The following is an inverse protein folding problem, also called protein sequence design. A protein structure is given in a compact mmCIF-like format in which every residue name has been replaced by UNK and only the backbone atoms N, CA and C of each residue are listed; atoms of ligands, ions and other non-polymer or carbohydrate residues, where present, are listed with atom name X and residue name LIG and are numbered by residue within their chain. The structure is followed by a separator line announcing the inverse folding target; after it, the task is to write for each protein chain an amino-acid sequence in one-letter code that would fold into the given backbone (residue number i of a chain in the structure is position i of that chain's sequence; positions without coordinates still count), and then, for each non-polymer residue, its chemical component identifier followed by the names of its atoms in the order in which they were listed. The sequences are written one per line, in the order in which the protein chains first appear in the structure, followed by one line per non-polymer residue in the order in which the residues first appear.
data_IF_744534130741
#
_entry.id   IF_744534130741
#
_cell.length_a   1.000
_cell.length_b   1.000
_cell.length_c   1.000
_cell.angle_alpha   90.00
_cell.angle_beta   90.00
_cell.angle_gamma   90.00
#
_symmetry.space_group_name_H-M   'P 1'
#
loop_
_entity.id
_entity.type
_entity.pdbx_description
1 polymer ?
#
# COMPACT_ATOMS: atom_id res chain seq x y z
N UNK A 1 -2.36 15.15 -81.41
CA UNK A 1 -2.92 13.67 -82.55
C UNK A 1 -2.36 12.40 -81.30
N UNK A 2 -3.68 11.64 -80.23
CA UNK A 2 -4.57 11.09 -80.95
C UNK A 2 -3.68 9.58 -81.75
N UNK A 3 -4.04 8.34 -81.70
CA UNK A 3 -4.73 7.70 -81.09
C UNK A 3 -4.69 6.10 -80.83
N UNK A 4 -5.77 5.98 -79.80
CA UNK A 4 -6.28 4.41 -79.57
C UNK A 4 -5.07 2.89 -79.48
N UNK A 5 -5.31 2.16 -78.41
CA UNK A 5 -6.59 1.69 -78.60
C UNK A 5 -6.50 0.42 -77.12
N UNK A 6 -8.19 0.47 -76.75
CA UNK A 6 -9.11 -1.35 -76.69
C UNK A 6 -7.65 -2.06 -75.61
N UNK A 7 -8.44 -3.05 -74.43
CA UNK A 7 -9.43 -3.27 -73.47
C UNK A 7 -9.06 -3.89 -72.36
N UNK A 8 -9.97 -4.80 -71.46
CA UNK A 8 -10.90 -4.12 -70.21
C UNK A 8 -12.20 -5.19 -69.79
N UNK A 9 -12.36 -5.46 -68.88
CA UNK A 9 -13.01 -6.41 -67.98
C UNK A 9 -12.30 -7.89 -68.10
N UNK A 10 -12.72 -8.90 -67.00
CA UNK A 10 -13.46 -9.61 -65.81
C UNK A 10 -12.74 -9.73 -64.52
N UNK A 11 -13.40 -10.20 -63.58
CA UNK A 11 -14.64 -10.69 -63.10
C UNK A 11 -14.02 -10.49 -61.38
N UNK A 12 -15.54 -10.83 -61.04
CA UNK A 12 -15.39 -10.93 -59.06
C UNK A 12 -16.23 -12.38 -59.02
N UNK A 13 -15.22 -12.79 -57.53
CA UNK A 13 -16.16 -13.90 -57.06
C UNK A 13 -16.02 -14.36 -55.77
N UNK A 14 -16.32 -14.05 -54.65
CA UNK A 14 -15.92 -14.54 -53.09
C UNK A 14 -16.46 -15.66 -52.97
N UNK A 15 -15.86 -16.30 -52.67
CA UNK A 15 -16.61 -17.57 -51.58
C UNK A 15 -15.56 -18.73 -50.42
N UNK A 16 -15.91 -18.51 -49.61
CA UNK A 16 -15.26 -19.22 -48.22
C UNK A 16 -15.28 -20.37 -47.83
N UNK A 17 -14.37 -21.10 -47.50
CA UNK A 17 -14.16 -22.70 -47.39
C UNK A 17 -13.55 -22.80 -46.02
N UNK A 18 -12.97 -23.14 -44.81
CA UNK A 18 -12.44 -23.30 -44.05
C UNK A 18 -11.70 -24.58 -43.81
N UNK A 19 -10.41 -24.61 -43.26
CA UNK A 19 -9.36 -25.97 -42.49
C UNK A 19 -8.23 -26.11 -43.39
N UNK A 20 -7.60 -26.42 -42.59
CA UNK A 20 -6.88 -26.62 -41.27
C UNK A 20 -5.41 -27.54 -40.72
N UNK A 21 -4.63 -27.31 -40.10
CA UNK A 21 -3.20 -28.14 -39.95
C UNK A 21 -2.22 -28.18 -41.31
N UNK A 22 -0.57 -28.17 -40.72
CA UNK A 22 0.02 -28.26 -39.79
C UNK A 22 1.35 -27.94 -39.88
N UNK A 23 1.85 -26.86 -39.36
CA UNK A 23 3.59 -26.94 -39.12
C UNK A 23 3.85 -26.28 -37.92
N UNK A 24 3.97 -27.03 -36.81
CA UNK A 24 4.83 -26.79 -35.30
C UNK A 24 4.62 -25.18 -35.07
N UNK A 25 3.77 -25.31 -33.85
CA UNK A 25 3.21 -24.44 -33.11
C UNK A 25 5.15 -24.97 -31.78
N UNK A 26 5.84 -23.88 -32.35
CA UNK A 26 6.65 -23.44 -31.07
C UNK A 26 6.10 -22.43 -30.04
N UNK A 27 5.18 -23.13 -29.26
CA UNK A 27 4.19 -22.29 -28.05
C UNK A 27 5.36 -21.83 -26.99
N UNK A 28 5.94 -21.07 -27.91
CA UNK A 28 6.56 -20.03 -26.53
C UNK A 28 5.75 -19.16 -25.70
N UNK A 29 5.58 -19.66 -24.72
CA UNK A 29 4.36 -19.43 -24.12
C UNK A 29 5.07 -17.62 -23.32
N UNK A 30 3.96 -17.26 -23.75
CA UNK A 30 4.10 -15.67 -23.46
C UNK A 30 4.30 -15.12 -21.79
N UNK A 31 5.61 -14.95 -21.49
CA UNK A 31 5.53 -14.77 -20.00
C UNK A 31 5.34 -13.32 -19.70
N UNK A 32 3.95 -13.25 -19.88
CA UNK A 32 3.41 -11.73 -19.50
C UNK A 32 3.79 -11.50 -18.29
N UNK A 33 4.75 -10.11 -18.38
CA UNK A 33 5.43 -9.42 -17.11
C UNK A 33 6.05 -10.89 -16.29
N UNK A 34 7.07 -10.40 -15.76
CA UNK A 34 7.89 -11.18 -14.80
C UNK A 34 7.17 -11.02 -13.63
N UNK A 35 6.83 -12.15 -12.61
CA UNK A 35 5.91 -11.71 -11.45
C UNK A 35 7.27 -11.04 -10.59
N UNK A 36 6.36 -10.60 -9.45
CA UNK A 36 7.23 -9.90 -8.25
C UNK A 36 6.77 -11.24 -7.20
N UNK A 37 7.83 -11.49 -6.46
CA UNK A 37 8.11 -12.30 -5.45
C UNK A 37 8.70 -11.36 -4.26
N UNK A 38 7.90 -12.39 -3.49
CA UNK A 38 7.51 -11.78 -1.94
C UNK A 38 8.52 -12.26 -0.95
N UNK A 39 9.67 -12.32 -0.84
CA UNK A 39 10.13 -12.99 0.42
C UNK A 39 10.40 -12.28 1.80
N UNK A 40 9.55 -13.11 2.68
CA UNK A 40 9.81 -12.61 4.15
C UNK A 40 11.43 -13.19 4.68
N UNK A 41 11.89 -11.62 5.02
CA UNK A 41 13.38 -11.69 5.25
C UNK A 41 13.05 -11.59 7.03
N UNK A 42 12.42 -10.71 7.62
CA UNK A 42 12.04 -10.88 9.05
C UNK A 42 10.55 -10.71 9.47
N UNK A 43 10.34 -11.57 10.37
CA UNK A 43 9.00 -11.50 10.83
C UNK A 43 8.31 -11.22 12.24
N UNK A 44 9.25 -10.82 12.80
CA UNK A 44 9.01 -10.44 14.17
C UNK A 44 10.24 -9.02 14.57
N UNK A 45 10.66 -8.03 13.95
CA UNK A 45 11.10 -7.35 14.20
C UNK A 45 10.52 -6.23 15.08
N UNK A 46 11.36 -5.84 16.23
CA UNK A 46 10.52 -4.84 16.70
C UNK A 46 10.92 -3.45 15.89
N UNK A 47 12.17 -2.83 15.54
CA UNK A 47 12.64 -2.40 14.34
C UNK A 47 13.78 -2.61 13.35
N UNK A 48 13.86 -2.05 12.40
CA UNK A 48 14.80 -2.30 11.10
C UNK A 48 15.37 -0.56 10.93
N UNK A 49 16.28 -0.66 10.19
CA UNK A 49 17.42 0.66 9.35
C UNK A 49 17.14 0.14 8.18
N UNK A 50 16.57 0.84 7.30
CA UNK A 50 16.45 1.21 5.98
C UNK A 50 17.43 2.07 5.87
N UNK A 51 18.24 1.91 4.13
CA UNK A 51 19.15 2.66 3.44
C UNK A 51 19.48 2.23 2.57
N UNK A 52 19.74 3.81 1.78
CA UNK A 52 20.37 3.29 0.23
C UNK A 52 21.83 3.81 0.55
N UNK A 53 22.21 4.00 -0.94
CA UNK A 53 23.95 4.46 -1.32
C UNK A 53 23.78 5.55 -2.31
N UNK A 54 22.51 5.64 -2.78
CA UNK A 54 21.92 6.69 -3.76
C UNK A 54 21.66 8.27 -2.59
N UNK A 55 21.71 8.76 -3.71
CA UNK A 55 20.68 9.75 -3.10
C UNK A 55 19.70 10.21 -2.67
N UNK A 56 18.41 9.46 -2.52
CA UNK A 56 17.29 9.20 -1.32
C UNK A 56 16.63 7.94 -1.78
N UNK A 57 16.01 7.51 -0.08
CA UNK A 57 14.92 6.92 0.02
C UNK A 57 13.90 7.36 -0.83
N UNK A 58 13.17 6.22 -0.91
CA UNK A 58 11.47 6.36 -1.75
C UNK A 58 10.83 5.66 -0.90
N UNK A 59 9.49 6.10 -0.48
CA UNK A 59 8.49 5.09 -0.05
C UNK A 59 7.19 5.32 -0.44
N UNK A 60 6.86 4.62 -0.58
CA UNK A 60 5.27 4.13 -1.24
C UNK A 60 4.38 2.94 -0.55
N UNK A 61 3.26 3.39 -0.45
CA UNK A 61 1.99 2.59 0.18
C UNK A 61 0.92 2.73 -0.21
N UNK A 62 0.30 1.18 -0.72
CA UNK A 62 -1.12 0.97 -1.09
C UNK A 62 -1.92 1.92 -1.44
N UNK A 63 -2.45 2.78 -2.29
CA UNK A 63 -3.37 3.83 -3.36
C UNK A 63 -3.07 5.09 -2.70
N UNK A 64 -1.20 5.11 -2.29
CA UNK A 64 -1.21 6.33 -1.58
C UNK A 64 -0.05 6.50 -2.85
N UNK A 65 0.40 8.58 -3.20
CA UNK A 65 0.80 8.49 -3.85
C UNK A 65 2.66 8.40 -3.74
N UNK A 66 3.63 8.40 -4.59
CA UNK A 66 5.32 8.11 -3.79
C UNK A 66 5.83 9.24 -3.51
N UNK A 67 6.58 8.66 -2.13
CA UNK A 67 7.01 10.01 -0.87
C UNK A 67 8.62 10.14 -1.22
N UNK A 68 8.97 11.06 -2.06
CA UNK A 68 10.84 11.39 -1.86
C UNK A 68 10.76 11.81 -0.18
N UNK A 69 11.95 10.91 0.35
CA UNK A 69 12.28 11.16 1.80
C UNK A 69 13.36 12.53 1.87
N UNK A 70 14.34 12.87 0.95
CA UNK A 70 14.96 13.74 0.99
C UNK A 70 16.01 13.35 2.05
N UNK A 71 16.59 12.17 2.30
CA UNK A 71 17.48 11.14 3.43
C UNK A 71 17.58 9.66 2.70
N UNK A 72 19.05 9.68 3.06
CA UNK A 72 19.33 8.03 2.38
C UNK A 72 19.14 6.90 2.82
N UNK A 73 18.85 7.00 4.66
CA UNK A 73 18.57 6.48 5.89
C UNK A 73 17.46 6.79 6.62
N UNK A 74 16.13 5.70 6.98
CA UNK A 74 15.19 5.60 7.86
C UNK A 74 15.49 4.55 9.17
N UNK A 75 14.88 5.01 10.03
CA UNK A 75 14.81 4.04 11.02
C UNK A 75 13.03 3.73 11.01
N UNK A 76 12.71 2.22 11.09
CA UNK A 76 11.00 1.64 11.04
C UNK A 76 11.00 1.18 12.00
N UNK A 77 9.59 1.29 12.87
CA UNK A 77 9.58 0.49 14.50
C UNK A 77 8.01 0.78 14.24
N UNK A 78 7.05 -0.71 15.11
CA UNK A 78 6.21 -0.87 15.10
C UNK A 78 5.72 0.18 16.71
N UNK A 79 4.65 1.20 16.47
CA UNK A 79 3.99 1.52 18.04
C UNK A 79 2.78 1.42 18.20
N UNK A 80 1.46 1.14 19.09
CA UNK A 80 0.05 1.62 19.32
C UNK A 80 -0.37 2.41 18.28
N UNK A 81 -1.23 2.44 17.81
CA UNK A 81 -1.95 3.23 16.67
C UNK A 81 -2.57 4.64 17.98
N UNK A 82 -2.93 5.61 17.33
CA UNK A 82 -3.13 6.68 18.33
C UNK A 82 -3.71 7.39 17.12
N UNK A 83 -5.42 7.73 17.42
CA UNK A 83 -5.94 8.46 16.27
C UNK A 83 -5.65 9.61 16.59
N UNK A 84 -5.48 10.80 15.57
CA UNK A 84 -5.74 11.53 15.42
C UNK A 84 -6.65 12.59 16.02
N UNK A 85 -6.32 13.44 16.75
CA UNK A 85 -7.22 14.82 17.42
C UNK A 85 -7.15 16.10 16.60
N UNK A 86 -8.81 16.12 16.61
CA UNK A 86 -9.24 17.36 15.68
C UNK A 86 -9.51 18.37 16.65
N UNK A 87 -9.70 19.58 16.22
CA UNK A 87 -10.04 20.64 17.24
C UNK A 87 -11.30 20.75 16.37
N UNK A 88 -12.88 21.10 16.51
CA UNK A 88 -13.57 21.91 16.14
C UNK A 88 -14.53 22.74 16.61
N UNK A 89 -14.81 23.73 15.40
CA UNK A 89 -15.25 25.04 15.87
C UNK A 89 -17.08 25.01 16.01
N UNK A 90 -17.91 24.93 16.87
CA UNK A 90 -19.51 25.37 16.74
C UNK A 90 -19.46 27.05 17.47
N UNK A 91 -20.58 27.42 17.08
CA UNK A 91 -21.11 28.47 16.88
C UNK A 91 -22.25 28.85 18.10
N UNK A 92 -21.56 29.23 19.44
CA UNK A 92 -23.40 29.36 20.63
C UNK A 92 -23.48 30.57 21.01
N UNK A 93 -24.33 30.85 21.13
CA UNK A 93 -25.17 32.09 21.64
C UNK A 93 -25.73 32.13 22.70
N UNK A 94 -24.51 32.79 23.73
CA UNK A 94 -24.63 32.39 25.54
C UNK A 94 -25.36 33.32 26.30
N UNK A 95 -25.90 33.13 27.11
CA UNK A 95 -26.27 34.13 28.03
C UNK A 95 -27.48 34.79 27.77
N UNK A 96 -28.62 33.57 27.44
CA UNK A 96 -29.97 34.35 27.29
C UNK A 96 -30.63 33.73 28.65
N UNK A 97 -31.67 34.70 28.76
CA UNK A 97 -32.19 34.54 30.10
C UNK A 97 -33.43 33.52 30.51
N UNK A 98 -33.81 33.28 29.35
CA UNK A 98 -35.33 32.23 29.20
C UNK A 98 -35.70 31.22 27.95
N UNK A 99 -36.09 30.42 28.62
CA UNK A 99 -36.09 29.30 26.89
C UNK A 99 -37.06 30.04 26.10
N UNK A 100 -37.83 31.01 26.09
CA UNK A 100 -38.90 31.80 25.37
C UNK A 100 -37.91 32.87 24.75
N UNK A 101 -37.23 33.46 24.81
CA UNK A 101 -36.00 34.07 24.40
C UNK A 101 -35.50 33.35 23.45
N UNK A 102 -34.82 32.20 23.94
CA UNK A 102 -33.46 31.64 23.12
C UNK A 102 -34.34 30.97 21.83
N UNK A 103 -35.53 30.34 22.42
CA UNK A 103 -36.63 29.87 20.96
C UNK A 103 -36.46 31.29 20.30
N UNK A 104 -36.48 31.86 20.56
CA UNK A 104 -36.96 33.17 19.35
C UNK A 104 -35.52 33.79 19.00
N UNK A 105 -34.45 33.54 19.61
CA UNK A 105 -33.46 34.16 19.14
C UNK A 105 -32.57 32.76 17.83
N UNK A 106 -33.32 31.63 18.23
CA UNK A 106 -32.82 30.38 17.57
C UNK A 106 -33.95 30.08 16.19
N UNK A 107 -34.99 31.22 16.14
CA UNK A 107 -36.09 31.08 15.44
C UNK A 107 -35.12 32.20 14.06
N UNK A 108 -34.96 33.35 14.66
CA UNK A 108 -34.66 34.65 14.25
C UNK A 108 -33.45 34.41 13.30
N UNK A 109 -32.39 33.73 14.09
CA UNK A 109 -31.18 33.01 13.15
C UNK A 109 -31.62 32.06 12.40
N UNK A 110 -32.65 31.52 12.19
CA UNK A 110 -32.80 30.46 11.66
C UNK A 110 -33.69 31.07 9.92
N UNK A 111 -34.28 32.31 10.60
CA UNK A 111 -34.68 33.38 8.87
C UNK A 111 -34.00 33.83 8.85
N UNK A 112 -32.99 34.40 9.20
CA UNK A 112 -32.13 35.00 8.72
C UNK A 112 -30.55 34.35 8.03
N UNK A 113 -30.33 33.35 8.64
CA UNK A 113 -29.16 32.47 8.00
C UNK A 113 -29.48 31.21 7.22
N UNK A 114 -30.60 30.62 7.00
CA UNK A 114 -31.07 29.41 6.81
C UNK A 114 -30.19 28.46 7.56
N UNK A 115 -29.40 28.67 8.47
CA UNK A 115 -29.00 27.11 8.90
C UNK A 115 -29.16 27.08 10.13
N UNK A 116 -29.35 25.66 10.78
CA UNK A 116 -30.01 24.74 12.17
C UNK A 116 -29.21 25.44 13.25
N UNK A 117 -30.64 25.12 14.21
CA UNK A 117 -30.08 26.08 15.54
C UNK A 117 -30.59 24.78 16.72
N UNK A 118 -30.18 24.52 17.78
CA UNK A 118 -30.10 24.02 19.05
C UNK A 118 -30.04 24.93 19.90
N UNK A 119 -31.34 24.37 20.65
CA UNK A 119 -31.59 25.46 21.88
C UNK A 119 -31.42 24.53 23.01
N UNK A 120 -30.15 24.77 24.01
CA UNK A 120 -30.05 24.37 25.36
C UNK A 120 -29.68 24.81 26.74
N UNK A 121 -29.98 24.37 27.58
CA UNK A 121 -30.32 24.96 28.62
C UNK A 121 -28.17 24.93 29.38
N UNK A 122 -27.79 25.82 29.65
CA UNK A 122 -26.32 25.80 30.75
C UNK A 122 -26.49 25.81 32.01
N UNK A 123 -26.57 24.44 32.55
CA UNK A 123 -27.14 23.92 34.26
C UNK A 123 -25.94 24.48 35.33
N UNK A 124 -24.78 25.41 34.50
CA UNK A 124 -23.81 25.79 35.34
C UNK A 124 -24.13 27.31 35.58
N UNK A 125 -24.94 27.91 34.98
CA UNK A 125 -25.04 29.39 34.62
C UNK A 125 -26.55 29.30 34.85
N UNK A 126 -27.13 28.59 35.06
CA UNK A 126 -28.64 28.42 34.43
C UNK A 126 -29.57 29.81 33.57
N UNK A 127 -28.43 29.89 32.18
CA UNK A 127 -28.62 30.61 31.37
C UNK A 127 -28.73 29.52 29.59
N UNK A 128 -29.73 29.84 29.21
CA UNK A 128 -30.06 29.28 28.04
C UNK A 128 -28.53 29.51 26.78
N UNK A 129 -28.38 28.93 25.60
CA UNK A 129 -27.85 29.14 24.75
C UNK A 129 -28.22 28.06 23.29
N UNK A 130 -27.62 29.10 22.30
CA UNK A 130 -28.36 28.47 20.87
C UNK A 130 -26.77 28.03 19.87
N UNK A 131 -26.77 26.93 20.00
CA UNK A 131 -25.75 26.61 18.78
C UNK A 131 -26.54 26.74 17.21
N UNK A 132 -25.67 26.94 16.31
CA UNK A 132 -25.93 27.35 15.59
C UNK A 132 -24.75 27.19 14.16
N UNK A 133 -25.14 26.53 12.78
CA UNK A 133 -24.98 25.80 12.14
C UNK A 133 -24.43 24.76 12.80
N UNK A 134 -23.68 24.22 11.06
CA UNK A 134 -22.68 22.81 11.36
C UNK A 134 -21.21 23.26 12.20
N UNK A 135 -20.81 22.22 12.69
CA UNK A 135 -19.14 22.61 12.85
C UNK A 135 -18.44 23.24 11.65
N UNK A 136 -17.21 23.89 12.04
CA UNK A 136 -16.29 24.14 10.95
C UNK A 136 -14.89 23.45 11.25
N UNK A 137 -14.32 22.87 10.34
CA UNK A 137 -13.02 21.95 10.76
C UNK A 137 -11.47 22.93 11.06
N UNK A 138 -11.66 24.09 10.14
CA UNK A 138 -10.09 25.08 10.55
C UNK A 138 -11.20 26.35 11.15
N UNK A 139 -10.03 27.45 11.52
CA UNK A 139 -10.19 28.18 12.32
C UNK A 139 -10.68 29.08 11.63
N UNK A 140 -10.51 29.71 10.35
CA UNK A 140 -10.62 30.52 9.19
C UNK A 140 -11.67 30.70 8.81
N UNK A 141 -12.18 29.43 8.50
CA UNK A 141 -13.63 29.00 8.24
C UNK A 141 -14.35 29.63 9.47
N UNK A 142 -14.09 29.28 10.90
CA UNK A 142 -15.00 30.10 11.67
C UNK A 142 -15.14 31.11 12.16
N UNK A 143 -13.75 31.65 12.13
CA UNK A 143 -14.02 33.57 12.11
C UNK A 143 -14.51 33.53 10.72
N UNK A 144 -14.72 33.55 9.74
CA UNK A 144 -15.65 33.82 8.45
C UNK A 144 -16.89 34.07 8.63
N UNK A 145 -17.30 32.58 9.29
CA UNK A 145 -19.05 32.31 9.39
C UNK A 145 -19.71 33.11 10.60
N UNK A 146 -18.59 33.65 11.85
CA UNK A 146 -18.72 33.97 13.29
C UNK A 146 -19.03 36.01 12.34
N UNK A 147 -18.00 36.17 11.63
CA UNK A 147 -18.32 37.43 10.67
C UNK A 147 -19.70 37.53 10.06
N UNK A 148 -19.71 36.88 9.26
CA UNK A 148 -21.44 36.65 8.67
C UNK A 148 -22.47 36.83 9.58
N UNK A 149 -22.14 36.00 10.67
CA UNK A 149 -23.65 36.04 11.79
C UNK A 149 -23.20 37.15 12.43
N UNK A 150 -22.01 38.12 12.94
CA UNK A 150 -22.53 39.46 13.42
C UNK A 150 -22.38 40.56 12.55
N UNK A 151 -22.69 40.41 11.12
CA UNK A 151 -22.92 41.07 9.92
C UNK A 151 -24.68 41.27 9.60
N UNK A 152 -25.54 39.99 10.07
CA UNK A 152 -26.85 39.63 10.36
C UNK A 152 -27.19 39.90 11.87
N UNK A 153 -26.63 40.52 12.53
CA UNK A 153 -26.87 41.52 14.04
C UNK A 153 -26.95 39.81 14.89
N UNK A 154 -26.09 38.55 15.21
CA UNK A 154 -25.90 37.58 15.52
C UNK A 154 -24.77 38.01 16.70
N UNK A 155 -24.36 37.77 18.02
CA UNK A 155 -23.07 37.78 18.46
C UNK A 155 -22.93 36.34 19.34
N UNK A 156 -22.75 35.59 18.61
CA UNK A 156 -22.02 34.31 18.64
C UNK A 156 -20.39 34.30 19.65
N UNK A 157 -20.16 33.08 20.46
CA UNK A 157 -18.72 32.79 20.51
C UNK A 157 -18.39 31.50 20.07
N UNK A 158 -17.55 31.23 19.53
CA UNK A 158 -16.67 29.99 19.10
C UNK A 158 -16.15 29.40 20.27
N UNK A 159 -16.85 28.07 20.13
CA UNK A 159 -16.89 26.74 21.48
C UNK A 159 -15.80 25.57 20.42
N UNK A 160 -14.11 25.91 20.86
CA UNK A 160 -13.34 24.77 20.73
C UNK A 160 -13.86 23.55 20.95
N UNK A 161 -14.46 22.37 20.52
CA UNK A 161 -14.74 21.20 21.39
C UNK A 161 -13.60 20.02 20.14
N UNK A 162 -12.69 19.51 20.73
CA UNK A 162 -11.45 18.26 20.54
C UNK A 162 -12.15 17.15 20.78
N UNK A 163 -12.01 16.40 19.59
CA UNK A 163 -12.83 15.18 18.93
C UNK A 163 -11.94 14.16 18.34
N UNK A 164 -11.59 13.22 18.63
CA UNK A 164 -10.84 12.16 18.46
C UNK A 164 -11.47 11.40 17.48
N UNK A 165 -11.05 11.34 15.97
CA UNK A 165 -11.62 10.77 14.50
C UNK A 165 -10.92 9.14 14.37
N UNK A 166 -10.77 8.24 14.64
CA UNK A 166 -10.07 7.17 13.86
C UNK A 166 -10.31 7.31 12.49
N UNK A 167 -8.96 6.75 11.83
CA UNK A 167 -9.22 6.80 10.18
C UNK A 167 -10.09 5.96 9.84
N UNK A 168 -10.60 5.59 8.31
CA UNK A 168 -11.27 4.65 7.97
C UNK A 168 -10.32 3.63 8.26
N UNK A 169 -9.04 3.66 7.83
CA UNK A 169 -8.16 2.09 8.06
C UNK A 169 -7.86 1.51 9.07
N UNK A 170 -8.06 2.35 9.92
CA UNK A 170 -8.17 1.99 11.62
C UNK A 170 -9.23 1.52 11.89
N UNK A 171 -9.82 2.09 11.37
CA UNK A 171 -11.43 0.58 11.83
C UNK A 171 -11.51 -0.35 11.02
N UNK A 172 -10.98 -0.40 9.53
CA UNK A 172 -11.17 -1.91 8.80
C UNK A 172 -10.61 -2.73 9.38
N UNK A 173 -9.06 -2.26 9.71
CA UNK A 173 -8.09 -3.21 10.42
C UNK A 173 -8.46 -3.85 12.07
N UNK A 174 -9.39 -2.66 12.57
CA UNK A 174 -9.62 -3.23 14.61
C UNK A 174 -10.62 -4.39 13.53
N UNK A 175 -11.66 -4.10 13.07
CA UNK A 175 -12.76 -5.32 12.48
C UNK A 175 -12.01 -6.38 12.09
N UNK A 176 -10.75 -5.88 10.91
CA UNK A 176 -10.00 -7.37 11.06
C UNK A 176 -9.46 -8.10 12.03
N UNK A 177 -9.03 -7.37 13.11
CA UNK A 177 -8.53 -7.87 14.17
C UNK A 177 -9.34 -8.64 15.17
N UNK A 178 -11.16 -7.97 14.65
CA UNK A 178 -12.05 -8.95 15.72
C UNK A 178 -12.33 -9.65 14.87
N UNK A 179 -12.25 -10.02 13.77
CA UNK A 179 -13.05 -11.01 13.34
C UNK A 179 -12.31 -12.44 12.33
N UNK A 180 -10.84 -11.98 12.05
CA UNK A 180 -10.43 -13.12 11.99
C UNK A 180 -9.36 -13.31 13.13
N UNK A 181 -9.21 -14.69 12.16
CA UNK A 181 -8.26 -15.71 13.00
C UNK A 181 -6.97 -15.15 12.75
N UNK A 182 -5.81 -15.33 13.99
CA UNK A 182 -4.39 -15.15 14.03
C UNK A 182 -3.72 -15.10 12.56
N UNK A 183 -4.14 -15.91 11.44
CA UNK A 183 -3.78 -15.86 10.46
C UNK A 183 -4.07 -15.06 9.73
N UNK A 184 -5.13 -14.17 9.58
CA UNK A 184 -5.88 -13.43 8.79
C UNK A 184 -5.95 -11.97 8.67
N UNK A 185 -4.89 -11.65 9.89
CA UNK A 185 -4.66 -10.19 10.03
C UNK A 185 -4.14 -9.82 9.21
N UNK A 186 -4.29 -8.76 8.05
CA UNK A 186 -3.36 -8.59 6.84
C UNK A 186 -3.67 -6.65 7.46
N UNK A 187 -2.08 -6.36 6.99
CA UNK A 187 -1.85 -4.98 6.88
C UNK A 187 -2.82 -5.02 5.64
N UNK A 188 -3.51 -3.95 5.48
CA UNK A 188 -4.60 -3.04 4.45
C UNK A 188 -3.44 -3.58 2.61
N UNK A 189 -3.48 -4.27 2.05
CA UNK A 189 -3.09 -4.88 0.82
C UNK A 189 -3.55 -4.02 -0.57
N UNK A 190 -5.25 -4.13 0.02
CA UNK A 190 -6.14 -3.45 -1.38
C UNK A 190 -7.17 -2.56 -0.10
N UNK A 191 -7.65 -1.34 -0.70
CA UNK A 191 -8.61 -0.37 -0.11
C UNK A 191 -9.65 -1.03 0.09
N UNK A 192 -10.36 -1.27 0.99
CA UNK A 192 -11.98 -1.24 1.60
C UNK A 192 -12.50 -0.22 1.80
N UNK A 193 -13.21 0.58 0.49
CA UNK A 193 -14.23 1.07 0.25
C UNK A 193 -15.69 1.12 0.65
N UNK A 194 -15.37 1.51 2.11
CA UNK A 194 -17.07 1.24 2.84
C UNK A 194 -17.48 1.95 3.92
N UNK A 195 -17.95 3.16 4.11
CA UNK A 195 -18.76 3.91 4.75
C UNK A 195 -18.16 4.33 6.26
N UNK A 196 -17.91 5.71 6.55
CA UNK A 196 -17.60 6.22 7.48
C UNK A 196 -18.40 5.58 8.66
N UNK A 197 -17.73 5.03 9.50
CA UNK A 197 -18.62 4.90 11.10
C UNK A 197 -18.16 5.43 11.89
N UNK A 198 -18.80 6.22 12.53
CA UNK A 198 -19.02 7.68 13.32
C UNK A 198 -19.02 7.36 15.08
N UNK A 199 -18.83 5.88 15.54
CA UNK A 199 -18.52 5.31 16.70
C UNK A 199 -17.57 3.92 16.82
N UNK A 200 -16.91 3.73 15.46
CA UNK A 200 -16.22 2.32 15.78
C UNK A 200 -15.49 2.47 16.54
N UNK A 201 -15.21 1.18 17.43
CA UNK A 201 -14.37 1.31 18.66
C UNK A 201 -12.94 0.16 18.32
N UNK A 202 -11.42 1.04 18.05
CA UNK A 202 -10.64 0.77 18.04
C UNK A 202 -10.16 -0.15 18.53
N UNK A 203 -9.77 -1.08 18.25
CA UNK A 203 -8.90 -2.55 18.59
C UNK A 203 -7.53 -1.61 19.42
N UNK A 204 -7.67 -1.87 20.84
CA UNK A 204 -6.23 -1.50 21.18
C UNK A 204 -5.02 -1.62 21.31
N UNK A 205 -4.90 -2.85 20.94
CA UNK A 205 -3.74 -3.80 20.43
C UNK A 205 -3.58 -3.16 18.86
N UNK A 206 -4.04 -2.21 18.08
CA UNK A 206 -3.58 -1.75 17.05
C UNK A 206 -2.29 -0.45 17.11
N UNK A 207 -1.51 -1.35 15.84
CA UNK A 207 0.29 -0.40 16.29
C UNK A 207 0.08 -0.40 14.53
N UNK A 208 0.81 0.70 14.27
CA UNK A 208 0.93 1.40 13.10
C UNK A 208 2.66 1.06 12.69
N UNK A 209 2.97 1.24 11.41
CA UNK A 209 4.30 1.53 10.73
C UNK A 209 4.63 2.86 11.42
N UNK A 210 6.02 3.03 12.04
CA UNK A 210 6.85 4.43 11.98
C UNK A 210 7.98 4.73 11.29
N UNK A 211 7.93 6.14 10.61
CA UNK A 211 9.40 5.63 9.91
C UNK A 211 9.48 6.84 10.28
N UNK A 212 11.15 6.88 11.15
CA UNK A 212 11.92 8.08 11.46
C UNK A 212 13.18 8.38 10.33
N UNK A 213 13.22 9.73 10.09
CA UNK A 213 14.19 10.08 9.09
C UNK A 213 14.69 11.18 8.67
N UNK A 214 14.36 12.09 9.69
CA UNK A 214 13.99 13.76 9.54
C UNK A 214 12.63 14.31 8.87
N UNK A 215 13.01 15.54 8.96
CA UNK A 215 11.78 16.52 9.00
C UNK A 215 10.62 16.00 7.53
N UNK A 216 11.27 15.53 6.78
CA UNK A 216 10.37 14.91 5.66
C UNK A 216 10.43 13.66 5.32
N UNK A 217 11.24 13.05 6.16
CA UNK A 217 10.80 11.70 6.30
C UNK A 217 10.39 10.64 7.32
N UNK A 218 9.83 11.41 8.00
CA UNK A 218 9.13 10.97 9.50
C UNK A 218 7.35 11.11 9.17
N UNK A 219 6.88 9.88 9.10
CA UNK A 219 5.17 9.81 9.52
C UNK A 219 4.92 8.67 10.12
N UNK A 220 3.84 7.99 9.76
CA UNK A 220 2.82 6.63 10.40
C UNK A 220 2.51 6.32 9.13
N UNK A 221 1.81 4.69 9.21
CA UNK A 221 0.98 4.10 8.49
C UNK A 221 0.26 3.24 9.10
N UNK A 222 -1.01 2.77 8.81
CA UNK A 222 -1.56 1.68 8.96
C UNK A 222 -1.25 0.55 7.98
N UNK A 223 -1.11 1.42 6.78
CA UNK A 223 -0.42 0.25 5.73
C UNK A 223 0.99 -0.29 6.17
N UNK A 224 1.03 -0.78 4.67
CA UNK A 224 2.38 -1.28 4.37
C UNK A 224 3.02 -0.55 3.56
N UNK A 225 4.31 0.08 4.03
CA UNK A 225 4.94 0.87 3.60
C UNK A 225 6.33 0.08 2.91
N UNK A 226 6.70 0.86 1.62
CA UNK A 226 7.51 0.31 0.74
C UNK A 226 8.70 1.14 0.48
N UNK A 227 9.70 0.37 0.58
CA UNK A 227 10.75 1.57 0.50
C UNK A 227 11.92 1.19 -0.60
N UNK A 228 12.29 2.10 -1.49
CA UNK A 228 12.91 1.59 -2.34
C UNK A 228 14.09 2.92 -2.65
N UNK A 229 14.96 2.87 -3.85
CA UNK A 229 15.95 3.99 -4.19
C UNK A 229 15.35 4.40 -5.15
N UNK A 230 16.04 5.46 -6.09
CA UNK A 230 15.74 6.04 -7.51
C UNK A 230 16.11 5.55 -8.24
N UNK A 231 17.75 4.98 -8.42
CA UNK A 231 18.21 3.98 -8.90
C UNK A 231 18.38 2.36 -7.64
N UNK A 232 17.09 1.54 -8.61
CA UNK A 232 17.45 0.81 -7.59
C UNK A 232 18.04 -0.54 -8.44
N UNK A 233 18.44 -0.55 -9.85
CA UNK A 233 19.40 -0.96 -10.31
C UNK A 233 20.78 -0.96 -9.95
N UNK A 234 21.24 0.21 -10.07
CA UNK A 234 22.77 0.38 -9.32
C UNK A 234 23.70 0.91 -7.91
N UNK A 235 22.14 1.49 -7.15
CA UNK A 235 22.31 2.03 -5.67
C UNK A 235 20.75 0.78 -5.31
N UNK A 236 21.14 -0.52 -5.00
CA UNK A 236 19.94 -0.69 -4.25
C UNK A 236 19.50 -0.25 -2.89
N UNK A 237 18.35 -0.32 -2.59
CA UNK A 237 17.55 -0.47 -0.95
C UNK A 237 18.69 -1.58 -0.46
N UNK A 238 18.81 -1.08 1.39
CA UNK A 238 19.27 -2.18 1.70
C UNK A 238 18.76 -2.09 3.37
N UNK A 239 18.22 -3.42 3.77
CA UNK A 239 17.85 -4.10 4.94
C UNK A 239 19.41 -3.76 6.15
N UNK A 240 19.18 -3.48 6.92
CA UNK A 240 20.39 -3.28 8.25
C UNK A 240 21.39 -3.69 7.65
N UNK A 241 22.40 -3.00 6.76
CA UNK A 241 22.99 -2.74 6.09
C UNK A 241 23.31 -3.51 4.66
N UNK A 242 22.64 -5.06 4.17
CA UNK A 242 22.46 -5.73 3.71
C UNK A 242 21.68 -5.07 2.05
N UNK A 243 22.11 -5.08 1.30
CA UNK A 243 21.39 -4.76 -0.07
C UNK A 243 20.51 -5.66 -0.65
N UNK A 244 19.25 -5.41 -0.80
CA UNK A 244 18.39 -6.15 -1.82
C UNK A 244 18.06 -5.69 -3.39
N UNK A 245 17.45 -6.27 -4.37
CA UNK A 245 17.00 -5.55 -5.34
C UNK A 245 15.44 -5.11 -5.29
N UNK A 246 14.88 -4.66 -6.10
CA UNK A 246 13.46 -4.45 -5.73
C UNK A 246 13.37 -3.00 -4.48
N UNK A 247 12.27 -3.76 -4.01
CA UNK A 247 11.98 -3.21 -2.74
C UNK A 247 12.02 -3.46 -1.10
N UNK A 248 11.96 -2.93 -0.22
CA UNK A 248 11.86 -3.37 0.71
C UNK A 248 10.37 -3.21 1.67
N UNK A 249 9.83 -4.12 1.52
CA UNK A 249 8.11 -3.94 2.15
C UNK A 249 8.06 -4.34 3.70
N UNK A 250 7.77 -3.10 4.36
CA UNK A 250 7.82 -3.33 6.01
C UNK A 250 6.05 -2.98 6.26
N UNK A 251 5.69 -4.06 7.44
CA UNK A 251 4.09 -3.95 7.95
C UNK A 251 4.03 -4.31 9.01
N UNK A 252 2.88 -4.15 9.76
CA UNK A 252 3.06 -4.37 11.36
C UNK A 252 1.85 -5.87 10.81
N UNK A 253 2.49 -7.02 11.80
CA UNK A 253 1.38 -8.29 11.74
C UNK A 253 0.27 -8.63 12.34
N UNK A 254 -0.07 -9.45 12.81
CA UNK A 254 -1.11 -9.92 13.48
C UNK A 254 -0.38 -10.10 15.06
N UNK A 255 0.70 -10.17 15.44
CA UNK A 255 1.46 -10.58 16.40
C UNK A 255 1.83 -8.86 17.24
N UNK A 256 1.74 -8.08 16.51
CA UNK A 256 2.02 -6.52 17.03
C UNK A 256 3.73 -5.84 16.20
N UNK A 257 3.77 -6.53 15.41
CA UNK A 257 5.40 -6.86 15.61
C UNK A 257 6.05 -6.67 13.90
N UNK A 258 6.49 -6.08 13.23
CA UNK A 258 7.35 -5.93 11.92
C UNK A 258 7.26 -6.74 11.20
N UNK A 259 6.93 -7.09 10.44
CA UNK A 259 7.55 -8.12 9.04
C UNK A 259 7.81 -6.88 7.98
N UNK A 260 9.44 -7.88 7.64
CA UNK A 260 10.22 -7.36 6.63
C UNK A 260 9.98 -8.15 5.66
N UNK A 261 9.58 -7.84 4.11
CA UNK A 261 9.20 -8.69 3.25
C UNK A 261 10.67 -7.70 1.95
N UNK A 262 11.36 -8.67 1.13
CA UNK A 262 11.83 -7.87 -0.01
C UNK A 262 10.73 -8.03 -1.53
N UNK A 263 10.36 -7.07 -2.02
CA UNK A 263 9.36 -7.36 -3.01
C UNK A 263 10.13 -7.25 -4.24
N UNK A 264 10.73 -7.99 -5.16
CA UNK A 264 11.58 -8.24 -6.01
C UNK A 264 11.24 -9.12 -7.48
N UNK A 265 11.62 -8.64 -8.65
CA UNK A 265 11.36 -9.49 -9.82
C UNK A 265 11.70 -10.89 -9.91
N UNK A 266 11.05 -11.91 -10.39
CA UNK A 266 11.25 -13.29 -10.14
C UNK A 266 12.95 -13.49 -10.81
N UNK A 267 13.68 -12.81 -11.77
CA UNK A 267 14.96 -12.70 -12.18
C UNK A 267 15.89 -11.91 -11.74
N UNK A 268 15.43 -11.39 -10.69
CA UNK A 268 16.37 -10.55 -9.72
C UNK A 268 16.67 -11.35 -8.56
N UNK A 269 15.11 -11.97 -8.37
CA UNK A 269 15.80 -12.88 -7.30
C UNK A 269 16.36 -14.18 -7.53
N UNK A 270 16.32 -14.95 -8.73
CA UNK A 270 17.19 -15.90 -8.89
C UNK A 270 18.55 -15.56 -8.67
N UNK A 271 18.76 -14.35 -9.14
CA UNK A 271 20.23 -14.08 -9.08
C UNK A 271 20.59 -13.91 -7.77
N UNK A 272 20.22 -14.06 -6.61
CA UNK A 272 20.29 -13.97 -5.40
C UNK A 272 20.09 -15.35 -4.96
N UNK A 273 19.43 -16.65 -5.42
CA UNK A 273 19.00 -18.10 -5.12
C UNK A 273 20.25 -18.51 -5.42
N UNK A 274 20.68 -18.55 -6.75
CA UNK A 274 21.24 -19.91 -7.40
C UNK A 274 23.05 -19.70 -7.50
N UNK A 275 23.36 -18.64 -6.91
CA UNK A 275 24.69 -18.97 -6.40
C UNK A 275 24.98 -19.79 -4.71
N UNK A 276 23.57 -19.21 -4.18
CA UNK A 276 23.31 -19.66 -2.50
C UNK A 276 22.94 -21.87 -2.71
N UNK A 277 22.15 -21.95 -3.88
CA UNK A 277 21.78 -23.90 -3.82
C UNK A 277 22.65 -24.41 -4.21
N UNK A 278 23.49 -23.96 -5.41
CA UNK A 278 24.26 -24.84 -6.32
C UNK A 278 26.21 -24.09 -6.36
N UNK A 279 27.08 -24.45 -5.83
CA UNK A 279 28.51 -23.68 -5.57
C UNK A 279 29.18 -24.62 -6.28
N UNK A 280 28.79 -25.51 -7.36
CA UNK A 280 29.74 -26.35 -8.57
C UNK A 280 29.58 -25.07 -9.38
N UNK A 281 30.62 -24.91 -9.95
CA UNK A 281 31.44 -23.90 -10.93
C UNK A 281 31.15 -24.75 -12.72
N UNK A 282 29.92 -25.63 -12.80
CA UNK A 282 29.06 -25.95 -13.72
C UNK A 282 28.28 -25.17 -15.12
N UNK A 283 28.83 -24.32 -15.53
CA UNK A 283 27.19 -24.04 -16.69
C UNK A 283 26.18 -24.25 -16.39
N UNK A 284 26.12 -25.60 -16.96
CA UNK A 284 24.80 -26.23 -17.38
C UNK A 284 23.86 -27.06 -16.31
N UNK A 285 25.21 -27.51 -14.83
CA UNK A 285 24.20 -27.54 -13.88
C UNK A 285 23.66 -26.29 -13.29
N UNK A 286 24.26 -25.12 -13.50
CA UNK A 286 23.76 -23.89 -12.80
C UNK A 286 22.38 -23.10 -13.50
N UNK A 287 22.61 -23.88 -14.58
CA UNK A 287 21.49 -23.30 -15.50
C UNK A 287 20.08 -24.45 -15.29
N UNK A 288 20.39 -26.05 -15.13
CA UNK A 288 19.59 -26.83 -14.78
C UNK A 288 18.59 -26.04 -13.00
N UNK A 289 19.52 -25.51 -12.21
CA UNK A 289 19.02 -24.66 -10.96
C UNK A 289 18.66 -24.07 -11.27
N UNK A 290 18.94 -22.83 -12.02
CA UNK A 290 18.17 -21.85 -12.43
C UNK A 290 16.43 -22.59 -12.76
N UNK A 291 16.81 -22.94 -13.67
CA UNK A 291 15.26 -23.57 -14.41
C UNK A 291 14.54 -24.18 -13.21
N UNK A 292 15.15 -25.02 -12.30
CA UNK A 292 14.54 -25.82 -11.07
C UNK A 292 13.95 -24.66 -10.00
N UNK A 293 14.74 -23.55 -9.60
CA UNK A 293 14.62 -22.70 -9.11
C UNK A 293 13.80 -21.41 -9.07
N UNK A 294 13.31 -21.18 -10.66
CA UNK A 294 12.63 -20.37 -11.54
C UNK A 294 11.00 -21.21 -10.71
N UNK A 295 11.06 -22.29 -11.35
CA UNK A 295 9.73 -23.29 -11.52
C UNK A 295 9.44 -23.43 -9.60
N UNK A 296 10.25 -23.25 -8.77
CA UNK A 296 9.69 -23.63 -7.54
C UNK A 296 8.87 -22.36 -6.98
N UNK A 297 10.15 -21.16 -7.12
CA UNK A 297 9.35 -20.08 -7.20
C UNK A 297 7.57 -19.66 -7.43
N UNK A 298 7.92 -19.66 -8.58
CA UNK A 298 6.38 -19.44 -9.08
C UNK A 298 5.10 -20.77 -9.19
N UNK A 299 5.83 -21.64 -8.48
CA UNK A 299 4.51 -22.86 -8.14
C UNK A 299 4.55 -22.77 -6.80
N UNK A 300 4.99 -22.01 -6.14
CA UNK A 300 4.80 -21.44 -4.75
C UNK A 300 4.62 -20.21 -4.18
N UNK A 301 4.12 -19.62 -5.48
CA UNK A 301 3.98 -17.74 -4.59
C UNK A 301 2.53 -18.20 -3.66
N UNK A 302 2.59 -17.28 -2.86
CA UNK A 302 0.92 -16.96 -1.95
C UNK A 302 1.37 -18.62 -0.82
N UNK A 303 2.34 -19.33 -0.91
CA UNK A 303 2.59 -20.19 0.21
C UNK A 303 2.74 -20.11 1.52
N UNK A 304 3.54 -18.28 1.95
CA UNK A 304 3.21 -17.76 2.85
C UNK A 304 2.18 -16.82 3.34
N UNK A 305 0.88 -16.94 2.40
CA UNK A 305 -0.22 -15.84 1.83
C UNK A 305 -0.47 -14.97 2.71
N UNK A 306 -0.91 -15.81 4.09
CA UNK A 306 -1.71 -15.69 5.62
C UNK A 306 -0.56 -14.60 6.43
N UNK A 307 0.66 -14.53 6.31
CA UNK A 307 1.74 -14.02 6.56
C UNK A 307 2.43 -12.74 5.99
N UNK A 308 1.29 -12.33 4.96
CA UNK A 308 1.51 -11.10 3.95
C UNK A 308 2.54 -11.58 3.02
N UNK A 309 4.07 -12.11 2.48
CA UNK A 309 4.55 -12.71 1.85
C UNK A 309 4.74 -14.46 1.18
N UNK A 310 5.24 -14.52 -0.22
CA UNK A 310 5.16 -15.17 -0.93
C UNK A 310 6.22 -16.86 -0.36
N UNK A 311 7.56 -16.77 -0.12
CA UNK A 311 8.55 -17.72 0.37
C UNK A 311 9.53 -16.92 1.30
N UNK A 312 10.81 -18.20 1.92
CA UNK A 312 11.34 -17.42 3.02
C UNK A 312 12.66 -17.90 2.47
N UNK A 313 13.71 -17.00 2.97
CA UNK A 313 15.06 -16.77 2.14
C UNK A 313 15.96 -18.11 3.30
N UNK A 314 15.31 -18.76 3.47
CA UNK A 314 15.98 -20.19 3.79
C UNK A 314 15.94 -21.67 3.04
N UNK A 315 16.63 -22.29 3.61
CA UNK A 315 15.91 -23.84 3.18
C UNK A 315 14.50 -24.69 3.27
N UNK A 316 13.66 -23.56 4.01
CA UNK A 316 12.28 -23.90 4.68
C UNK A 316 11.56 -23.09 2.88
N UNK A 317 12.18 -22.89 1.52
CA UNK A 317 11.90 -22.72 0.25
C UNK A 317 13.11 -22.52 -0.70
N UNK A 318 13.54 -21.65 -0.35
CA UNK A 318 15.17 -21.14 -1.02
C UNK A 318 16.23 -20.52 -0.29
N UNK A 319 17.54 -20.53 -0.61
CA UNK A 319 18.73 -19.58 -0.15
C UNK A 319 18.71 -18.32 -0.62
N UNK A 320 17.59 -17.27 -0.40
CA UNK A 320 17.94 -16.15 -1.03
C UNK A 320 19.05 -15.32 0.12
N UNK A 321 19.98 -15.23 -0.74
CA UNK A 321 20.69 -13.78 0.31
C UNK A 321 20.89 -12.86 -0.48
N UNK A 322 20.28 -12.22 -1.54
CA UNK A 322 20.06 -10.97 -2.22
C UNK A 322 21.57 -10.11 -3.00
N UNK A 323 21.57 -9.10 -2.48
CA UNK A 323 22.63 -8.69 -3.68
C UNK A 323 23.90 -8.96 -4.24
N UNK A 324 24.32 -8.65 -2.58
CA UNK A 324 25.54 -9.14 -2.53
C UNK A 324 26.16 -10.33 -2.29
N UNK A 325 24.97 -11.49 -3.02
CA UNK A 325 25.49 -12.93 -3.20
C UNK A 325 25.69 -13.26 -4.99
N UNK A 326 25.69 -12.42 -5.50
CA UNK A 326 25.33 -12.69 -7.17
C UNK A 326 26.59 -13.01 -7.36
N UNK A 327 26.38 -13.98 -8.61
CA UNK A 327 27.88 -14.59 -9.04
C UNK A 327 27.94 -14.88 -10.18
N UNK A 328 28.75 -14.23 -11.03
CA UNK A 328 29.24 -13.96 -12.67
C UNK A 328 28.66 -15.46 -12.85
N UNK A 329 28.97 -16.71 -12.81
CA UNK A 329 28.43 -18.07 -13.39
C UNK A 329 26.98 -18.25 -13.14
N UNK A 330 26.40 -17.90 -11.81
CA UNK A 330 24.86 -17.60 -11.79
C UNK A 330 24.33 -16.73 -12.34
N UNK A 331 24.43 -15.59 -12.64
CA UNK A 331 23.93 -14.74 -13.55
C UNK A 331 23.68 -14.55 -14.80
N UNK A 332 25.01 -15.47 -15.04
CA UNK A 332 24.54 -15.53 -16.56
C UNK A 332 23.44 -17.12 -16.92
N UNK A 333 23.46 -18.19 -15.82
CA UNK A 333 22.43 -19.20 -16.16
C UNK A 333 21.30 -18.81 -15.82
N UNK A 334 21.24 -17.68 -14.96
CA UNK A 334 19.86 -16.85 -15.04
C UNK A 334 19.41 -16.28 -16.34
N UNK A 335 20.03 -15.72 -16.86
CA UNK A 335 19.98 -14.86 -17.69
C UNK A 335 19.59 -16.02 -19.21
N UNK A 336 20.70 -16.70 -19.05
CA UNK A 336 20.66 -18.15 -20.31
C UNK A 336 19.24 -18.94 -20.48
N UNK A 337 18.58 -18.71 -19.39
CA UNK A 337 17.63 -19.77 -19.08
C UNK A 337 16.36 -18.55 -18.66
N UNK A 338 16.13 -17.41 -19.04
CA UNK A 338 15.16 -16.15 -18.49
C UNK A 338 13.95 -16.88 -19.26
N UNK A 339 12.86 -17.07 -18.15
CA UNK A 339 11.57 -17.84 -18.70
C UNK A 339 11.33 -18.90 -18.91
N UNK A 340 12.56 -19.72 -19.14
CA UNK A 340 12.38 -21.25 -18.77
C UNK A 340 11.99 -21.75 -17.42
N UNK A 341 10.92 -22.96 -17.72
CA UNK A 341 10.16 -23.52 -16.53
C UNK A 341 9.98 -25.09 -16.57
N UNK A 342 10.33 -25.81 -15.57
CA UNK A 342 9.73 -27.19 -16.16
C UNK A 342 8.36 -27.03 -15.64
N UNK A 343 7.36 -27.79 -16.77
CA UNK A 343 6.06 -27.89 -16.45
C UNK A 343 5.51 -29.99 -16.25
N UNK A 344 4.19 -29.97 -15.96
CA UNK A 344 3.61 -30.92 -15.97
C UNK A 344 2.31 -31.02 -16.45
N UNK A 345 1.63 -30.82 -17.63
CA UNK A 345 0.29 -31.07 -17.65
C UNK A 345 0.05 -29.46 -18.01
N UNK A 346 1.09 -28.61 -18.55
CA UNK A 346 0.29 -26.96 -18.80
C UNK A 346 0.36 -26.67 -17.50
N UNK A 347 1.07 -26.87 -16.31
CA UNK A 347 1.56 -26.33 -14.59
C UNK A 347 2.93 -26.39 -14.39
N UNK A 348 3.39 -25.79 -13.52
CA UNK A 348 4.92 -25.19 -13.36
C UNK A 348 4.91 -26.63 -12.80
N UNK A 349 6.19 -27.58 -12.18
CA UNK A 349 6.03 -28.61 -11.23
C UNK A 349 6.46 -27.92 -9.79
N UNK A 350 6.20 -29.19 -8.67
CA UNK A 350 6.99 -28.45 -7.50
C UNK A 350 8.40 -29.05 -7.32
N UNK A 351 9.24 -27.80 -7.84
CA UNK A 351 10.59 -28.28 -8.51
C UNK A 351 11.62 -28.33 -7.38
N UNK A 352 11.66 -29.31 -6.64
CA UNK A 352 12.19 -30.15 -5.15
C UNK A 352 13.51 -29.97 -5.49
N UNK A 353 14.35 -29.72 -5.07
CA UNK A 353 16.05 -30.11 -4.80
C UNK A 353 16.61 -30.16 -3.92
N UNK A 354 17.88 -30.93 -4.08
CA UNK A 354 18.88 -31.18 -2.45
C UNK A 354 20.31 -31.45 -3.02
N UNK A 355 20.94 -31.35 -2.07
CA UNK A 355 22.62 -31.70 -2.25
C UNK A 355 22.88 -33.28 -1.82
#
# INVERSE_FOLDING_TARGET
MNLRSILFISFIFLLSVSNVSAFGEFDYLNVNQEPIIRIGLVTNASSVSITTTDSSLVAVSPDEPQRFLATTKVSVSARSYRPPEFDIYHFEIVNIESSQEADAVAKDVREATNEKTLVKLDAKTNTWRVRVGEAKETIEEANEFKADLSEKGFVAEIVTERIVQPSTDAVALSNQLKQGGKSEVRSLIKPTNSSQPTNAEINPNLREVIVNGGKDASFSSLKSVAFGSINSRATPVRLNGKAYRGRIEVFVNSRGSLTVVNAVSLEDYLLGVVPNELSLPAIEAQKAQAVAARTYAIANIGQFGTQGFDLLPTVRSQVYRGFSSESKMGTQAVLETRGIVATYKGKPINAMYTS
#
